data_IF_277944345522
#
_entry.id   IF_277944345522
#
_cell.length_a   1.000
_cell.length_b   1.000
_cell.length_c   1.000
_cell.angle_alpha   90.00
_cell.angle_beta   90.00
_cell.angle_gamma   90.00
#
_symmetry.space_group_name_H-M   'P 1'
#
loop_
_entity.id
_entity.type
_entity.pdbx_description
1 polymer ?
#
# COMPACT_ATOMS: atom_id res chain seq x y z
N UNK A 1 14.72 37.24 -39.20
CA UNK A 1 13.98 37.73 -37.92
C UNK A 1 12.96 36.49 -37.09
N UNK A 2 12.85 35.22 -38.56
CA UNK A 2 12.06 34.26 -38.03
C UNK A 2 13.05 33.02 -37.21
N UNK A 3 14.12 33.07 -37.32
CA UNK A 3 14.68 32.07 -36.78
C UNK A 3 14.96 32.16 -35.10
N UNK A 4 14.77 33.20 -34.55
CA UNK A 4 14.99 33.85 -33.27
C UNK A 4 13.14 33.72 -32.19
N UNK A 5 12.42 33.72 -32.83
CA UNK A 5 11.14 33.59 -32.63
C UNK A 5 11.13 31.58 -32.09
N UNK A 6 11.43 31.00 -33.14
CA UNK A 6 11.64 29.78 -32.69
C UNK A 6 12.03 29.19 -31.85
N UNK A 7 13.37 29.70 -31.91
CA UNK A 7 14.83 29.39 -30.55
C UNK A 7 13.80 30.05 -29.24
N UNK A 8 13.08 30.63 -29.16
CA UNK A 8 12.18 31.80 -28.11
C UNK A 8 11.45 30.45 -27.71
N UNK A 9 10.43 30.20 -28.62
CA UNK A 9 9.54 28.98 -28.46
C UNK A 9 10.13 27.96 -28.20
N UNK A 10 11.13 27.39 -28.84
CA UNK A 10 11.76 25.95 -28.20
C UNK A 10 12.42 25.77 -26.59
N UNK A 11 12.65 27.15 -25.97
CA UNK A 11 13.16 27.66 -25.20
C UNK A 11 12.01 27.55 -24.24
N UNK A 12 10.68 28.53 -24.65
CA UNK A 12 9.88 28.03 -23.44
C UNK A 12 9.21 26.94 -23.25
N UNK A 13 9.04 26.40 -24.41
CA UNK A 13 8.28 24.44 -24.28
C UNK A 13 9.46 24.00 -23.60
N UNK A 14 10.95 24.42 -23.49
CA UNK A 14 11.60 23.37 -22.68
C UNK A 14 11.21 23.70 -21.02
N UNK A 15 11.17 25.13 -20.60
CA UNK A 15 11.05 25.36 -19.46
C UNK A 15 9.88 24.85 -18.83
N UNK A 16 8.92 24.70 -19.72
CA UNK A 16 7.01 24.53 -19.05
C UNK A 16 7.20 23.04 -19.14
N UNK A 17 7.82 22.40 -19.77
CA UNK A 17 8.26 20.72 -19.41
C UNK A 17 8.67 21.02 -18.71
N UNK A 18 10.14 21.25 -17.91
CA UNK A 18 10.66 20.95 -16.76
C UNK A 18 10.16 21.31 -15.90
N UNK A 19 9.12 22.46 -15.94
CA UNK A 19 8.36 22.87 -14.49
C UNK A 19 7.60 22.03 -14.31
N UNK A 20 6.73 21.03 -15.09
CA UNK A 20 6.08 20.24 -15.50
C UNK A 20 6.39 19.28 -14.50
N UNK A 21 7.42 18.41 -15.50
CA UNK A 21 8.14 17.76 -14.51
C UNK A 21 8.64 17.98 -12.89
N UNK A 22 9.35 18.49 -13.30
CA UNK A 22 9.64 18.76 -11.24
C UNK A 22 8.70 19.60 -10.70
N UNK A 23 7.51 19.90 -10.63
CA UNK A 23 6.50 20.38 -10.23
C UNK A 23 5.32 18.60 -10.12
N UNK A 24 5.29 18.00 -10.75
CA UNK A 24 4.70 16.35 -10.83
C UNK A 24 5.49 15.51 -9.58
N UNK A 25 7.55 15.45 -9.85
CA UNK A 25 7.84 14.86 -8.95
C UNK A 25 7.55 15.85 -7.50
N UNK A 26 7.42 17.21 -7.55
CA UNK A 26 7.75 17.88 -5.97
C UNK A 26 6.23 17.21 -5.26
N UNK A 27 4.98 17.30 -6.27
CA UNK A 27 3.69 17.41 -5.84
C UNK A 27 3.73 15.53 -5.13
N UNK A 28 4.40 14.96 -5.87
CA UNK A 28 4.31 13.09 -5.67
C UNK A 28 5.06 13.16 -4.05
N UNK A 29 6.35 14.24 -4.07
CA UNK A 29 7.11 14.14 -2.72
C UNK A 29 6.29 14.90 -1.47
N UNK A 30 5.59 15.88 -1.90
CA UNK A 30 4.41 16.54 -0.92
C UNK A 30 3.21 15.71 -0.33
N UNK A 31 2.56 15.28 -1.36
CA UNK A 31 1.52 14.08 -1.29
C UNK A 31 2.13 12.90 -0.11
N UNK A 32 0.90 13.43 1.22
CA UNK A 32 0.95 12.51 2.20
C UNK A 32 0.69 11.28 1.43
N UNK A 33 1.38 10.29 1.64
CA UNK A 33 1.26 8.55 1.38
C UNK A 33 -0.13 8.56 0.93
N UNK A 34 -0.91 7.89 0.21
CA UNK A 34 -2.26 7.69 0.05
C UNK A 34 -3.06 6.92 1.71
N UNK A 35 -3.77 7.43 1.92
CA UNK A 35 -4.04 6.70 3.30
C UNK A 35 -4.53 4.81 2.77
N UNK A 36 -3.68 4.58 3.87
CA UNK A 36 -3.32 2.92 3.86
C UNK A 36 -4.81 2.67 3.52
N UNK A 37 -5.07 2.54 2.26
CA UNK A 37 -6.52 1.74 2.36
C UNK A 37 -6.30 0.15 3.08
N UNK A 38 -7.63 0.24 3.96
CA UNK A 38 -7.77 -1.16 4.20
C UNK A 38 -7.87 -2.32 3.40
N UNK A 39 -6.85 -3.23 4.17
CA UNK A 39 -6.15 -4.74 3.22
C UNK A 39 -7.64 -5.05 2.76
N UNK A 40 -8.53 -5.10 2.92
CA UNK A 40 -10.13 -5.42 1.96
C UNK A 40 -10.86 -4.64 1.51
N UNK A 41 -10.06 -3.28 1.14
CA UNK A 41 -10.91 -2.39 0.29
C UNK A 41 -12.15 -2.65 -0.49
N UNK A 42 -11.43 -3.96 -1.29
CA UNK A 42 -11.51 -4.02 -2.64
C UNK A 42 -13.15 -5.00 -2.30
N UNK A 43 -13.05 -5.91 -1.19
CA UNK A 43 -14.40 -6.64 -0.77
C UNK A 43 -15.35 -5.61 -0.42
N UNK A 44 -15.32 -4.90 0.12
CA UNK A 44 -15.81 -3.92 0.58
C UNK A 44 -16.91 -2.67 -0.53
N UNK A 45 -16.18 -2.77 -1.21
CA UNK A 45 -16.25 -1.89 -2.60
C UNK A 45 -17.75 -2.38 -3.66
N UNK A 46 -18.15 -3.36 -3.88
CA UNK A 46 -19.33 -4.18 -3.86
C UNK A 46 -20.08 -4.10 -3.03
N UNK A 47 -20.57 -3.88 -1.95
CA UNK A 47 -21.02 -3.98 -0.71
C UNK A 47 -22.47 -2.62 -0.97
N UNK A 48 -23.50 -2.87 -0.54
CA UNK A 48 -24.24 -2.46 -0.80
C UNK A 48 -24.22 -1.15 0.88
N UNK A 49 -23.76 0.86 0.05
CA UNK A 49 -23.51 1.29 1.58
C UNK A 49 -24.01 1.25 3.01
N UNK A 50 -25.76 1.04 3.16
CA UNK A 50 -25.80 0.50 4.24
C UNK A 50 -25.51 -0.66 4.93
N UNK A 51 -25.04 -1.43 4.73
CA UNK A 51 -24.31 -2.67 4.90
C UNK A 51 -23.05 -2.29 5.09
N UNK A 52 -22.25 -1.37 4.27
CA UNK A 52 -20.81 -1.25 4.56
C UNK A 52 -20.81 0.03 6.03
N UNK A 53 -21.68 0.77 6.37
CA UNK A 53 -21.82 1.36 7.80
C UNK A 53 -22.28 0.62 8.70
N UNK A 54 -22.96 -0.38 8.37
CA UNK A 54 -22.96 -1.25 9.49
C UNK A 54 -21.81 -2.13 9.82
N UNK A 55 -20.77 -2.37 9.05
CA UNK A 55 -19.92 -3.54 8.95
C UNK A 55 -18.87 -2.13 9.52
N UNK A 56 -18.73 -1.37 8.91
CA UNK A 56 -17.53 -0.24 9.90
C UNK A 56 -16.79 -0.75 10.68
N UNK A 57 -18.04 -0.07 11.77
CA UNK A 57 -17.54 -0.61 13.35
C UNK A 57 -16.98 -1.85 13.56
N UNK A 58 -17.51 -2.71 13.12
CA UNK A 58 -16.67 -4.48 13.16
C UNK A 58 -15.52 -4.63 12.23
N UNK A 59 -15.43 -4.12 11.35
CA UNK A 59 -13.83 -4.21 10.23
C UNK A 59 -12.76 -3.37 11.20
N UNK A 60 -13.30 -1.86 12.06
CA UNK A 60 -12.69 -1.55 12.62
C UNK A 60 -12.03 -1.89 13.51
N UNK A 61 -12.36 -2.75 14.46
CA UNK A 61 -11.92 -3.95 15.62
C UNK A 61 -11.30 -4.79 14.95
N UNK A 62 -11.72 -5.54 14.28
CA UNK A 62 -10.64 -6.42 13.43
C UNK A 62 -9.80 -5.87 12.59
N UNK A 63 -9.44 -4.92 12.11
CA UNK A 63 -8.29 -4.41 11.43
C UNK A 63 -7.44 -4.15 13.12
N UNK A 64 -7.46 -3.87 13.89
CA UNK A 64 -7.12 -3.28 15.03
C UNK A 64 -6.41 -4.53 15.72
N UNK A 65 -6.92 -5.73 16.25
CA UNK A 65 -6.76 -6.65 16.40
C UNK A 65 -5.48 -7.78 14.93
N UNK A 66 -5.84 -7.24 13.85
CA UNK A 66 -4.73 -7.40 12.95
C UNK A 66 -3.36 -7.07 13.23
N UNK A 67 -3.12 -5.68 13.90
CA UNK A 67 -2.05 -4.38 14.13
C UNK A 67 -0.35 -5.54 14.65
N UNK A 68 -0.67 -6.49 15.52
CA UNK A 68 0.67 -7.21 15.79
C UNK A 68 0.98 -7.79 14.54
N UNK A 69 -0.18 -8.39 14.11
CA UNK A 69 0.54 -9.29 12.90
C UNK A 69 1.44 -8.36 11.74
N UNK A 70 0.47 -6.98 11.37
CA UNK A 70 0.80 -6.04 10.49
C UNK A 70 2.37 -5.70 10.69
N UNK A 71 2.91 -5.79 12.31
CA UNK A 71 3.88 -5.04 12.85
C UNK A 71 5.03 -6.09 12.66
N UNK A 72 4.60 -7.07 12.89
CA UNK A 72 5.72 -7.96 13.15
C UNK A 72 6.13 -8.41 11.29
N UNK A 73 5.31 -8.32 10.32
CA UNK A 73 5.43 -8.21 8.86
C UNK A 73 6.49 -7.01 8.22
N UNK A 74 6.50 -5.71 8.59
CA UNK A 74 7.26 -4.44 8.75
C UNK A 74 8.74 -4.55 9.29
N UNK A 75 8.75 -5.30 10.47
CA UNK A 75 10.04 -5.71 11.07
C UNK A 75 10.48 -6.69 9.90
N UNK A 76 10.23 -7.76 9.48
CA UNK A 76 10.09 -8.93 8.84
C UNK A 76 10.96 -8.05 7.20
N UNK A 77 10.22 -7.20 7.01
CA UNK A 77 10.41 -6.03 5.29
C UNK A 77 11.97 -5.21 5.94
N UNK A 78 11.69 -5.05 7.21
CA UNK A 78 13.22 -3.66 7.56
C UNK A 78 14.17 -4.93 7.78
N UNK A 79 14.05 -6.05 8.13
CA UNK A 79 15.22 -6.70 8.45
C UNK A 79 15.84 -7.26 6.86
N UNK A 80 14.99 -7.55 5.81
CA UNK A 80 15.43 -7.61 4.89
C UNK A 80 15.78 -7.08 4.21
N UNK A 81 15.32 -5.66 3.99
CA UNK A 81 16.13 -4.42 3.44
C UNK A 81 17.41 -4.07 4.30
N UNK A 82 17.62 -4.48 5.48
CA UNK A 82 18.91 -4.57 5.69
C UNK A 82 19.88 -5.39 5.31
N UNK A 83 19.25 -6.29 5.23
CA UNK A 83 20.37 -7.65 4.92
C UNK A 83 21.03 -7.65 3.44
N UNK A 84 19.87 -6.99 2.60
CA UNK A 84 20.48 -6.72 1.06
C UNK A 84 21.19 -5.75 1.08
N UNK A 85 21.67 -4.81 1.87
CA UNK A 85 22.03 -3.57 1.67
C UNK A 85 23.61 -3.76 2.22
N UNK A 86 24.04 -4.88 2.86
CA UNK A 86 25.22 -5.34 3.45
C UNK A 86 26.13 -5.58 2.52
N UNK A 87 27.44 -4.77 2.65
CA UNK A 87 28.69 -5.22 1.64
C UNK A 87 29.62 -5.59 1.81
N UNK A 88 30.06 -6.74 1.57
CA UNK A 88 29.35 -7.61 0.64
C UNK A 88 28.16 -8.22 1.42
N UNK A 89 27.30 -8.80 0.36
CA UNK A 89 26.03 -8.85 0.94
C UNK A 89 26.07 -10.68 1.32
N UNK A 90 25.78 -10.69 2.61
CA UNK A 90 25.54 -11.94 3.16
C UNK A 90 24.08 -12.75 2.52
N UNK A 91 24.12 -13.44 1.58
CA UNK A 91 23.13 -14.30 0.82
C UNK A 91 22.55 -15.15 2.20
N UNK A 92 23.19 -15.58 3.02
CA UNK A 92 22.43 -16.38 4.21
C UNK A 92 21.55 -15.89 4.95
N UNK A 93 21.86 -14.61 5.28
CA UNK A 93 21.86 -13.77 6.03
C UNK A 93 19.82 -13.13 5.42
N UNK A 94 20.24 -12.58 3.88
CA UNK A 94 19.42 -12.71 2.94
C UNK A 94 18.39 -13.52 3.13
N UNK A 95 18.55 -14.58 2.92
CA UNK A 95 17.57 -15.85 3.33
C UNK A 95 17.01 -15.98 4.35
N UNK A 96 17.53 -16.13 5.75
CA UNK A 96 16.86 -15.91 6.56
C UNK A 96 15.73 -14.61 6.45
N UNK A 97 15.92 -13.56 6.39
CA UNK A 97 15.44 -12.59 6.59
C UNK A 97 13.92 -12.70 5.32
N UNK A 98 14.33 -13.55 3.81
CA UNK A 98 13.22 -13.96 3.10
C UNK A 98 12.42 -14.51 3.85
N UNK A 99 12.65 -15.43 4.50
CA UNK A 99 11.75 -17.06 5.10
C UNK A 99 11.31 -16.18 6.19
N UNK A 100 11.91 -15.86 7.48
CA UNK A 100 11.00 -14.52 8.09
C UNK A 100 9.91 -13.45 7.47
N UNK A 101 10.10 -13.34 5.88
CA UNK A 101 9.18 -12.69 5.53
C UNK A 101 7.65 -13.08 5.08
N UNK A 102 8.53 -14.16 4.80
CA UNK A 102 6.92 -15.14 4.45
C UNK A 102 6.23 -15.88 5.34
N UNK A 103 6.96 -15.99 6.28
CA UNK A 103 6.69 -16.44 8.03
C UNK A 103 5.41 -15.74 8.51
N UNK A 104 5.46 -14.13 8.19
CA UNK A 104 4.98 -13.04 8.71
C UNK A 104 4.21 -12.53 7.82
N UNK A 105 4.19 -12.94 6.71
CA UNK A 105 3.30 -12.86 5.42
C UNK A 105 2.11 -14.02 5.69
N UNK A 106 2.04 -14.90 6.03
CA UNK A 106 1.33 -15.72 6.10
C UNK A 106 0.55 -15.62 7.46
N UNK A 107 1.36 -15.24 8.47
CA UNK A 107 0.50 -14.74 9.32
C UNK A 107 -0.97 -13.89 9.40
N UNK A 108 -0.11 -13.25 8.98
CA UNK A 108 -1.05 -11.45 8.92
C UNK A 108 -1.85 -11.84 8.01
N UNK A 109 -1.81 -12.80 6.61
CA UNK A 109 -2.66 -13.19 5.55
C UNK A 109 -4.33 -14.01 6.55
N UNK A 110 -3.22 -15.07 7.38
CA UNK A 110 -4.05 -15.89 7.95
C UNK A 110 -5.21 -14.90 9.05
N UNK A 111 -4.52 -13.94 9.76
CA UNK A 111 -5.71 -13.02 11.00
C UNK A 111 -6.51 -12.41 9.74
N UNK A 112 -6.07 -11.76 8.40
CA UNK A 112 -7.09 -10.70 7.31
C UNK A 112 -8.29 -12.02 7.05
N UNK A 113 -8.17 -13.03 6.60
CA UNK A 113 -8.83 -14.28 6.07
C UNK A 113 -9.66 -14.37 7.51
N UNK A 114 -9.42 -14.60 8.46
CA UNK A 114 -10.05 -15.07 9.53
C UNK A 114 -11.32 -14.20 9.98
N UNK A 115 -10.83 -12.60 9.73
CA UNK A 115 -11.14 -11.53 10.32
C UNK A 115 -12.56 -11.74 9.29
N UNK A 116 -12.14 -11.89 7.72
CA UNK A 116 -13.36 -11.72 6.64
C UNK A 116 -14.09 -12.50 6.88
N UNK A 117 -13.98 -13.97 7.34
CA UNK A 117 -15.05 -15.31 7.96
C UNK A 117 -15.92 -14.45 8.70
N UNK A 118 -15.34 -14.46 9.70
CA UNK A 118 -16.22 -13.38 10.82
C UNK A 118 -17.33 -12.68 10.12
N UNK A 119 -16.26 -11.66 9.31
CA UNK A 119 -17.37 -10.31 9.33
C UNK A 119 -18.84 -10.86 8.20
N UNK A 120 -18.26 -11.94 7.48
CA UNK A 120 -19.06 -12.48 6.35
C UNK A 120 -20.24 -13.93 7.52
N UNK A 121 -19.50 -14.40 8.18
CA UNK A 121 -20.49 -14.86 8.68
C UNK A 121 -21.89 -14.41 9.60
N UNK A 122 -21.42 -13.14 9.92
CA UNK A 122 -22.66 -12.03 10.56
C UNK A 122 -23.24 -11.37 9.57
N UNK A 123 -23.19 -11.60 8.34
CA UNK A 123 -23.95 -11.11 7.36
C UNK A 123 -25.18 -12.03 7.17
N UNK A 124 -26.75 -11.31 6.97
CA UNK A 124 -27.68 -12.57 6.42
C UNK A 124 -27.34 -13.09 5.26
N UNK A 125 -28.40 -14.30 5.31
CA UNK A 125 -28.08 -15.24 3.85
C UNK A 125 -28.17 -14.40 2.48
N UNK A 126 -28.91 -13.47 2.52
CA UNK A 126 -29.66 -12.88 1.24
C UNK A 126 -28.91 -12.05 0.83
N UNK A 127 -28.13 -11.47 1.70
CA UNK A 127 -26.55 -10.38 1.37
C UNK A 127 -25.78 -10.64 1.38
N UNK A 128 -24.94 -11.96 1.33
CA UNK A 128 -24.01 -13.53 0.81
C UNK A 128 -23.46 -13.31 -0.37
N UNK A 129 -24.71 -13.02 -1.55
CA UNK A 129 -24.62 -12.95 -2.88
C UNK A 129 -24.04 -11.73 -3.56
#
# INVERSE_FOLDING_TARGET
MKKSHWVGLALALSVAVNLLVGGALLGRLLRPPPDPQPPMAWALRDLDPSVRETLRPQLRKRLSEAQPARRELRLALQSLGQALRQEPMDRDAASRALAQLRESGERYQAVLHESLLDILAELPAERRE
#
